data_IF_176960296660
#
_entry.id   IF_176960296660
#
_cell.length_a   1.000
_cell.length_b   1.000
_cell.length_c   1.000
_cell.angle_alpha   90.00
_cell.angle_beta   90.00
_cell.angle_gamma   90.00
#
_symmetry.space_group_name_H-M   'P 1'
#
loop_
_entity.id
_entity.type
_entity.pdbx_description
1 polymer ?
#
# COMPACT_ATOMS: atom_id res chain seq x y z
N UNK A 1 12.54 15.66 -4.07
CA UNK A 1 11.42 14.85 -4.79
C UNK A 1 12.29 13.45 -4.00
N UNK A 2 13.98 13.33 -4.47
CA UNK A 2 14.29 11.84 -3.60
C UNK A 2 14.17 11.45 -2.19
N UNK A 3 13.95 12.44 -1.75
CA UNK A 3 13.93 12.39 -0.16
C UNK A 3 12.12 11.85 -0.13
N UNK A 4 11.97 12.42 -0.70
CA UNK A 4 9.96 11.81 -0.77
C UNK A 4 10.07 10.00 -1.05
N UNK A 5 10.68 9.41 -1.91
CA UNK A 5 10.84 8.46 -2.63
C UNK A 5 11.54 7.44 -1.57
N UNK A 6 12.44 7.84 -0.84
CA UNK A 6 13.23 7.49 0.44
C UNK A 6 12.19 7.13 1.62
N UNK A 7 11.26 8.35 1.65
CA UNK A 7 9.96 7.83 2.61
C UNK A 7 8.94 7.00 1.86
N UNK A 8 8.58 7.06 0.80
CA UNK A 8 7.47 5.90 -0.09
C UNK A 8 7.82 4.79 0.26
N UNK A 9 8.99 4.47 0.29
CA UNK A 9 9.51 2.86 0.01
C UNK A 9 9.07 1.97 0.83
N UNK A 10 9.35 2.63 2.72
CA UNK A 10 9.19 2.00 3.64
C UNK A 10 7.84 2.16 3.85
N UNK A 11 6.82 2.95 3.35
CA UNK A 11 5.17 3.36 3.61
C UNK A 11 4.89 1.78 3.02
N UNK A 12 5.32 1.83 1.37
CA UNK A 12 4.60 0.94 0.57
C UNK A 12 5.03 -0.28 1.45
N UNK A 13 5.96 -1.12 2.07
CA UNK A 13 6.32 -2.34 2.17
C UNK A 13 5.35 -2.00 3.87
N UNK A 14 4.99 -1.23 4.74
CA UNK A 14 4.29 -1.12 6.11
C UNK A 14 2.86 -1.01 5.42
N UNK A 15 2.25 -0.66 4.23
CA UNK A 15 0.87 -0.38 3.84
C UNK A 15 1.22 -2.37 3.51
N UNK A 16 1.53 -2.88 2.44
CA UNK A 16 1.31 -4.24 1.80
C UNK A 16 1.57 -5.28 3.31
N UNK A 17 2.16 -5.01 4.19
CA UNK A 17 2.19 -6.03 5.51
C UNK A 17 0.89 -5.50 5.91
N UNK A 18 0.74 -4.41 6.69
CA UNK A 18 -0.58 -4.21 6.81
C UNK A 18 -2.14 -4.33 6.00
N UNK A 19 -2.01 -4.42 4.92
CA UNK A 19 -3.07 -5.08 4.14
C UNK A 19 -3.20 -6.70 3.86
N UNK A 20 -1.56 -7.17 4.56
CA UNK A 20 -1.76 -8.66 4.53
C UNK A 20 -2.13 -8.95 5.43
N UNK A 21 -2.14 -8.38 6.96
CA UNK A 21 -2.96 -8.59 7.76
C UNK A 21 -4.32 -8.42 8.32
N UNK A 22 -4.98 -7.67 7.52
CA UNK A 22 -6.21 -7.21 7.37
C UNK A 22 -6.98 -7.82 6.63
N UNK A 23 -6.31 -8.41 5.89
CA UNK A 23 -6.82 -9.64 5.33
C UNK A 23 -7.29 -10.58 5.77
N UNK A 24 -5.92 -11.41 7.07
CA UNK A 24 -6.16 -12.14 7.16
C UNK A 24 -6.96 -12.65 8.74
N UNK A 25 -7.02 -11.37 9.01
CA UNK A 25 -7.71 -11.09 10.03
C UNK A 25 -9.71 -10.39 9.82
N UNK A 26 -9.59 -9.98 8.91
CA UNK A 26 -11.15 -9.75 8.32
C UNK A 26 -11.94 -11.10 7.51
N UNK A 27 -10.84 -12.07 7.29
CA UNK A 27 -11.36 -13.10 6.49
C UNK A 27 -12.17 -14.12 6.99
N UNK A 28 -12.39 -14.23 8.34
CA UNK A 28 -13.73 -14.99 9.20
C UNK A 28 -14.78 -14.21 10.02
N UNK A 29 -14.74 -12.63 10.08
CA UNK A 29 -15.98 -11.97 9.94
C UNK A 29 -16.74 -11.28 9.24
N UNK A 30 -16.00 -10.90 8.08
CA UNK A 30 -16.70 -10.62 6.67
C UNK A 30 -17.18 -11.62 5.79
N UNK A 31 -16.93 -13.02 6.04
CA UNK A 31 -17.29 -13.89 4.81
C UNK A 31 -16.49 -13.18 3.61
N UNK A 32 -15.36 -12.79 3.47
CA UNK A 32 -14.54 -12.58 2.39
C UNK A 32 -14.61 -13.48 1.24
N UNK A 33 -15.04 -13.17 0.24
CA UNK A 33 -15.17 -14.17 -1.15
C UNK A 33 -13.76 -14.21 -1.49
N UNK A 34 -13.62 -15.23 -1.98
CA UNK A 34 -11.94 -15.83 -2.43
C UNK A 34 -11.73 -14.57 -3.62
N UNK A 35 -12.39 -14.03 -4.22
CA UNK A 35 -12.01 -12.65 -5.05
C UNK A 35 -11.43 -11.75 -4.25
N UNK A 36 -11.90 -11.22 -3.46
CA UNK A 36 -11.75 -10.16 -2.47
C UNK A 36 -10.21 -10.31 -1.77
N UNK A 37 -9.98 -11.56 -1.32
CA UNK A 37 -8.64 -11.87 -1.20
C UNK A 37 -7.53 -12.26 -2.26
N UNK A 38 -8.07 -12.37 -3.30
CA UNK A 38 -7.11 -12.67 -4.52
C UNK A 38 -7.05 -11.22 -4.54
N UNK A 39 -7.64 -9.90 -5.40
CA UNK A 39 -7.24 -8.73 -4.98
C UNK A 39 -6.77 -7.66 -4.30
N UNK A 40 -6.42 -8.49 -2.67
CA UNK A 40 -6.22 -7.59 -1.51
C UNK A 40 -4.87 -8.38 -1.68
N UNK A 41 -4.05 -9.85 -2.58
CA UNK A 41 -2.78 -10.67 -2.30
C UNK A 41 -2.03 -9.49 -3.75
N UNK A 42 -2.87 -9.18 -4.92
CA UNK A 42 -2.46 -8.40 -5.93
C UNK A 42 -2.00 -7.53 -5.66
N UNK A 43 -2.62 -6.57 -4.65
CA UNK A 43 -2.87 -5.28 -4.18
C UNK A 43 -1.17 -4.95 -3.36
N UNK A 44 -1.69 -6.14 -2.62
CA UNK A 44 -0.30 -6.69 -1.48
C UNK A 44 1.07 -6.51 -2.34
N UNK A 45 1.18 -7.57 -3.52
CA UNK A 45 2.31 -7.63 -4.58
C UNK A 45 2.40 -6.43 -5.24
N UNK A 46 1.79 -5.91 -6.02
CA UNK A 46 1.56 -4.62 -6.60
C UNK A 46 2.28 -3.37 -5.65
N UNK A 47 1.79 -3.12 -4.37
CA UNK A 47 2.57 -2.36 -3.38
C UNK A 47 3.68 -3.20 -3.27
N UNK A 48 4.40 -3.89 -2.88
CA UNK A 48 6.02 -4.57 -2.95
C UNK A 48 6.92 -4.37 -4.35
N UNK A 49 5.88 -4.44 -5.81
CA UNK A 49 6.48 -4.19 -7.43
C UNK A 49 6.85 -2.54 -7.32
N UNK A 50 5.82 -1.55 -6.98
CA UNK A 50 6.22 -0.28 -7.00
C UNK A 50 6.94 -0.05 -6.01
N UNK A 51 7.48 -0.33 -4.79
CA UNK A 51 8.13 -0.09 -4.03
C UNK A 51 9.92 -0.28 -4.54
N UNK A 52 9.92 -1.45 -5.37
CA UNK A 52 11.29 -1.39 -6.20
C UNK A 52 11.10 -1.08 -7.23
N UNK A 53 10.28 -0.58 -7.91
CA UNK A 53 10.14 0.60 -8.79
C UNK A 53 10.72 1.87 -8.50
N UNK A 54 10.23 2.64 -7.14
CA UNK A 54 10.35 3.47 -6.61
C UNK A 54 12.08 3.28 -6.28
N UNK A 55 12.49 2.74 -6.19
CA UNK A 55 14.07 2.51 -6.19
C UNK A 55 14.85 2.61 -7.30
N UNK A 56 14.20 2.37 -8.23
CA UNK A 56 14.76 2.52 -9.67
C UNK A 56 14.65 3.75 -10.38
N UNK A 57 13.72 4.30 -9.72
CA UNK A 57 13.44 5.96 -9.62
C UNK A 57 13.86 6.65 -9.43
N UNK A 58 14.85 6.34 -8.19
CA UNK A 58 15.76 7.18 -7.59
C UNK A 58 16.95 7.22 -8.25
N UNK A 59 17.22 6.46 -8.92
CA UNK A 59 18.33 6.23 -10.16
C UNK A 59 18.19 7.18 -11.21
N UNK A 60 16.88 6.95 -11.84
CA UNK A 60 16.50 7.27 -13.18
C UNK A 60 15.57 8.53 -13.08
N UNK A 61 15.22 9.34 -12.30
CA UNK A 61 14.94 10.93 -12.33
C UNK A 61 14.46 11.18 -13.57
N UNK A 62 12.86 11.09 -14.01
CA UNK A 62 12.70 12.20 -15.37
C UNK A 62 10.90 12.68 -14.72
N UNK A 63 11.41 14.46 -14.61
CA UNK A 63 9.74 15.10 -14.38
C UNK A 63 9.56 15.28 -15.36
N UNK A 64 7.96 15.18 -16.10
CA UNK A 64 6.81 15.50 -15.26
C UNK A 64 5.69 14.30 -14.25
N UNK A 65 6.41 13.00 -15.12
CA UNK A 65 5.26 11.75 -14.35
C UNK A 65 5.41 11.64 -12.98
N UNK A 66 6.62 11.54 -12.17
CA UNK A 66 6.56 11.80 -10.86
C UNK A 66 5.40 12.59 -9.77
N UNK A 67 4.53 14.01 -10.33
CA UNK A 67 4.02 14.93 -9.32
C UNK A 67 2.34 13.83 -9.35
N UNK A 68 2.21 13.03 -10.98
CA UNK A 68 0.63 12.68 -10.66
C UNK A 68 0.74 11.22 -10.11
N UNK A 69 1.49 10.52 -9.60
CA UNK A 69 1.62 9.32 -8.83
C UNK A 69 1.70 9.25 -7.34
N UNK A 70 2.46 11.28 -6.96
CA UNK A 70 2.27 11.22 -5.51
C UNK A 70 1.05 11.19 -4.54
N UNK A 71 -0.16 11.92 -5.49
CA UNK A 71 -0.92 11.92 -5.26
C UNK A 71 -2.27 10.59 -4.68
N UNK A 72 -2.06 9.76 -6.08
CA UNK A 72 -2.29 8.55 -5.73
C UNK A 72 -1.88 7.78 -4.77
N UNK A 73 -0.47 7.63 -4.55
CA UNK A 73 -0.14 7.01 -3.53
C UNK A 73 -0.48 7.07 -2.19
N UNK A 74 -0.33 8.85 -1.95
CA UNK A 74 -0.69 9.18 -0.61
C UNK A 74 -2.62 8.68 -0.50
N UNK A 75 -2.93 9.17 -1.31
CA UNK A 75 -4.49 8.32 -1.63
C UNK A 75 -4.74 7.09 -1.03
N UNK A 76 -4.10 6.17 -1.89
CA UNK A 76 -4.21 4.95 -1.44
C UNK A 76 -3.92 4.00 -0.07
N UNK A 77 -2.27 4.73 0.44
CA UNK A 77 -1.80 4.39 1.47
C UNK A 77 -2.85 4.98 2.86
N UNK A 78 -3.68 6.19 2.68
CA UNK A 78 -4.91 7.20 3.55
C UNK A 78 -5.70 6.25 4.05
N UNK A 79 -6.16 5.28 2.89
CA UNK A 79 -7.32 4.39 2.60
C UNK A 79 -6.99 3.07 3.34
N UNK A 80 -5.43 2.54 3.01
CA UNK A 80 -5.01 0.97 3.72
C UNK A 80 -4.85 1.51 5.42
N UNK A 81 -4.29 2.85 5.66
CA UNK A 81 -4.20 3.23 7.05
C UNK A 81 -5.43 3.28 7.94
N UNK A 82 -6.77 4.20 7.27
CA UNK A 82 -7.68 4.38 7.97
C UNK A 82 -8.45 3.12 7.89
N UNK A 83 -8.11 1.83 7.37
CA UNK A 83 -9.03 0.38 7.61
C UNK A 83 -8.58 -0.33 8.65
N UNK A 84 -6.92 -0.04 8.54
CA UNK A 84 -6.33 -0.73 9.45
C UNK A 84 -6.77 0.17 10.83
N UNK A 85 -7.09 1.09 11.18
CA UNK A 85 -7.06 2.18 12.52
C UNK A 85 -8.59 1.61 13.23
N UNK A 86 -9.19 1.51 11.98
CA UNK A 86 -10.55 0.86 11.91
C UNK A 86 -10.55 -0.13 12.61
N UNK A 87 -9.77 -1.74 12.07
CA UNK A 87 -9.77 -2.83 12.50
C UNK A 87 -9.12 -3.62 13.93
N UNK A 88 -8.09 -2.20 14.16
CA UNK A 88 -7.31 -2.25 14.93
C UNK A 88 -7.20 -1.78 16.50
N UNK A 89 -7.18 -0.31 16.19
CA UNK A 89 -7.48 0.43 17.07
C UNK A 89 -9.26 0.64 17.53
N UNK A 90 -9.88 0.75 16.81
CA UNK A 90 -11.52 1.09 17.11
C UNK A 90 -12.01 -0.22 17.67
N UNK A 91 -11.63 -1.48 17.14
CA UNK A 91 -12.17 -2.84 17.62
C UNK A 91 -10.86 -3.45 18.03
N UNK A 92 -10.41 -3.07 18.69
CA UNK A 92 -9.51 -4.70 19.86
C UNK A 92 -9.65 -6.00 20.07
#
# INVERSE_FOLDING_TARGET
MIAVSYVLVPVNVVSAMLLAVLVMRLCRPLRITFMMRLFAALMSVSLLLQAAEHVQFIRDYRPPRALSWIAVSLGMHGLIWSAAWRVFVRRP
#
